data_IF_060756188406
#
_entry.id   IF_060756188406
#
_cell.length_a   1.000
_cell.length_b   1.000
_cell.length_c   1.000
_cell.angle_alpha   90.00
_cell.angle_beta   90.00
_cell.angle_gamma   90.00
#
_symmetry.space_group_name_H-M   'P 1'
#
loop_
_entity.id
_entity.type
_entity.pdbx_description
1 polymer ?
#
# COMPACT_ATOMS: atom_id res chain seq x y z
N UNK A 1 15.58 -33.00 7.01
CA UNK A 1 14.48 -31.71 7.05
C UNK A 1 14.37 -31.06 5.73
N UNK A 2 13.33 -31.26 4.79
CA UNK A 2 13.24 -30.77 3.68
C UNK A 2 12.91 -28.91 3.44
N UNK A 3 13.90 -28.35 3.34
CA UNK A 3 13.66 -26.51 3.23
C UNK A 3 12.47 -26.80 1.93
N UNK A 4 11.01 -26.76 2.16
CA UNK A 4 10.41 -26.71 1.28
C UNK A 4 10.93 -25.13 0.87
N UNK A 5 11.09 -24.79 -0.18
CA UNK A 5 11.63 -23.24 -0.73
C UNK A 5 10.26 -22.79 -1.10
N UNK A 6 9.94 -22.20 -0.05
CA UNK A 6 8.37 -21.20 -0.52
C UNK A 6 9.16 -19.79 -1.11
N UNK A 7 9.66 -20.25 -2.03
CA UNK A 7 9.71 -18.47 -2.63
C UNK A 7 8.56 -18.07 -3.01
N UNK A 8 8.59 -16.59 -2.74
CA UNK A 8 7.82 -15.88 -2.77
C UNK A 8 7.74 -15.14 -4.01
N UNK A 9 7.22 -15.77 -4.58
CA UNK A 9 7.24 -15.45 -6.04
C UNK A 9 7.11 -14.46 -6.73
N UNK A 10 6.28 -13.43 -5.51
CA UNK A 10 6.01 -12.30 -6.19
C UNK A 10 6.92 -10.90 -6.09
N UNK A 11 7.79 -11.68 -4.87
CA UNK A 11 8.82 -10.82 -4.46
C UNK A 11 9.52 -9.58 -5.12
N UNK A 12 9.50 -9.44 -6.47
CA UNK A 12 10.06 -8.83 -7.34
C UNK A 12 8.72 -7.62 -7.28
N UNK A 13 7.52 -7.93 -7.08
CA UNK A 13 6.61 -6.85 -7.36
C UNK A 13 6.08 -6.39 -5.94
N UNK A 14 6.45 -6.81 -5.00
CA UNK A 14 6.24 -6.69 -3.54
C UNK A 14 6.29 -5.29 -3.30
N UNK A 15 5.80 -4.52 -2.07
CA UNK A 15 5.86 -2.81 -1.54
C UNK A 15 5.53 -3.16 -0.37
N UNK A 16 6.51 -3.04 0.52
CA UNK A 16 6.43 -2.90 2.17
C UNK A 16 5.97 -1.56 2.53
N UNK A 17 5.22 -0.87 3.30
CA UNK A 17 5.17 0.22 4.09
C UNK A 17 5.45 -0.64 5.89
N UNK A 18 6.04 0.71 6.05
CA UNK A 18 6.76 0.50 7.23
C UNK A 18 6.12 2.06 8.11
N UNK A 19 5.20 1.74 9.50
CA UNK A 19 5.36 3.15 10.21
C UNK A 19 6.70 3.03 10.81
N UNK A 20 7.35 4.40 10.66
CA UNK A 20 8.39 4.72 11.80
C UNK A 20 8.52 4.83 12.63
N UNK A 21 7.66 4.59 14.11
CA UNK A 21 7.17 4.20 15.19
C UNK A 21 7.91 2.75 15.37
N UNK A 22 7.80 1.76 14.17
CA UNK A 22 7.74 0.19 14.68
C UNK A 22 9.91 0.78 14.06
N UNK A 23 10.52 1.46 13.48
CA UNK A 23 11.96 1.91 13.40
C UNK A 23 11.92 1.95 14.24
N UNK A 24 11.78 3.34 15.35
CA UNK A 24 12.61 3.03 16.56
C UNK A 24 12.13 2.45 17.23
N UNK A 25 11.09 1.61 17.66
CA UNK A 25 11.03 0.66 18.61
C UNK A 25 12.32 -0.46 18.38
N UNK A 26 12.47 -0.67 16.89
CA UNK A 26 13.37 -1.76 16.11
C UNK A 26 15.08 -0.83 16.78
N UNK A 27 15.09 0.12 16.86
CA UNK A 27 16.49 0.96 17.11
C UNK A 27 16.84 0.78 18.51
N UNK A 28 15.55 1.20 19.48
CA UNK A 28 15.75 0.60 20.93
C UNK A 28 15.96 -0.86 21.06
N UNK A 29 15.64 -1.63 20.78
CA UNK A 29 15.67 -2.82 20.86
C UNK A 29 17.49 -3.88 20.03
N UNK A 30 17.93 -2.58 19.71
CA UNK A 30 18.52 -3.24 18.77
C UNK A 30 18.49 -4.27 17.54
N UNK A 31 17.33 -3.88 17.40
CA UNK A 31 17.12 -4.94 15.99
C UNK A 31 17.32 -4.29 14.56
N UNK A 32 17.26 -2.95 14.32
CA UNK A 32 17.07 -2.53 13.46
C UNK A 32 18.44 -3.31 12.06
N UNK A 33 19.49 -3.50 12.76
CA UNK A 33 20.55 -3.97 11.95
C UNK A 33 19.36 -5.62 11.03
N UNK A 34 19.56 -6.38 12.07
CA UNK A 34 18.44 -7.66 11.77
C UNK A 34 17.37 -7.26 10.99
N UNK A 35 16.07 -6.77 11.27
CA UNK A 35 14.97 -6.17 10.09
C UNK A 35 15.51 -5.71 8.89
N UNK A 36 16.66 -4.84 8.72
CA UNK A 36 16.86 -4.25 7.96
C UNK A 36 17.65 -5.03 6.56
N UNK A 37 18.67 -6.14 7.52
CA UNK A 37 19.14 -7.78 6.47
C UNK A 37 17.91 -8.31 6.09
N UNK A 38 16.64 -8.33 6.69
CA UNK A 38 15.34 -9.15 6.62
C UNK A 38 14.97 -8.36 5.25
N UNK A 39 15.02 -7.07 5.30
CA UNK A 39 14.17 -6.89 4.47
C UNK A 39 14.80 -6.71 3.06
N UNK A 40 16.12 -6.88 3.12
CA UNK A 40 17.01 -7.29 1.91
C UNK A 40 16.45 -8.44 1.42
N UNK A 41 16.79 -9.63 1.99
CA UNK A 41 16.86 -11.05 1.42
C UNK A 41 15.47 -11.34 0.99
N UNK A 42 14.17 -10.51 1.48
CA UNK A 42 12.64 -10.74 0.85
C UNK A 42 13.09 -9.91 -0.57
N UNK A 43 13.77 -9.25 -0.81
CA UNK A 43 13.49 -8.98 -1.94
C UNK A 43 12.39 -8.12 -2.71
N UNK A 44 11.72 -7.51 -1.62
CA UNK A 44 10.73 -5.80 -1.79
C UNK A 44 10.88 -5.11 -2.84
N UNK A 45 10.21 -4.81 -4.23
CA UNK A 45 10.61 -3.90 -5.15
C UNK A 45 10.78 -2.42 -4.72
N UNK A 46 9.51 -2.03 -3.71
CA UNK A 46 9.99 -1.03 -3.00
C UNK A 46 9.44 -0.92 -1.68
N UNK A 47 10.23 0.21 -0.89
CA UNK A 47 10.03 -0.26 1.15
C UNK A 47 9.34 1.55 0.68
N UNK A 48 8.29 1.26 2.16
CA UNK A 48 7.81 2.83 2.16
C UNK A 48 8.24 2.94 3.89
N UNK A 49 7.97 4.26 3.98
CA UNK A 49 8.54 4.48 5.54
C UNK A 49 6.90 5.93 6.07
N UNK A 50 6.41 5.07 6.81
CA UNK A 50 5.09 6.12 6.85
C UNK A 50 5.46 6.82 8.12
N UNK A 51 5.63 8.48 8.27
CA UNK A 51 6.34 9.56 9.01
C UNK A 51 5.01 9.93 9.62
N UNK A 52 3.60 9.41 9.41
CA UNK A 52 2.43 9.93 9.58
C UNK A 52 2.22 10.41 11.16
N UNK A 53 2.44 9.71 11.90
CA UNK A 53 2.38 9.59 13.31
C UNK A 53 3.73 10.29 14.29
N UNK A 54 4.58 10.53 13.44
CA UNK A 54 6.11 11.17 14.00
C UNK A 54 5.90 12.47 14.09
N UNK A 55 6.19 13.05 15.69
CA UNK A 55 6.22 14.15 15.91
C UNK A 55 7.47 14.85 16.01
N UNK A 56 8.19 13.75 15.72
CA UNK A 56 10.00 14.38 15.45
C UNK A 56 10.25 13.32 14.97
N UNK A 57 11.24 13.37 13.93
CA UNK A 57 11.83 12.50 13.51
C UNK A 57 13.15 12.15 13.97
N UNK A 58 13.85 11.30 14.82
CA UNK A 58 15.25 10.97 14.60
C UNK A 58 15.61 10.73 13.43
N UNK A 59 16.70 11.41 13.54
CA UNK A 59 17.65 11.47 12.05
C UNK A 59 18.26 10.77 11.98
N UNK A 60 19.34 10.09 13.14
CA UNK A 60 19.79 9.00 13.14
C UNK A 60 19.34 7.25 12.60
N UNK A 61 18.05 7.63 12.99
CA UNK A 61 17.11 6.10 12.80
C UNK A 61 16.85 5.72 10.92
N UNK A 62 16.77 7.09 10.32
CA UNK A 62 16.70 7.08 9.28
C UNK A 62 17.91 6.89 8.65
N UNK A 63 18.77 7.65 9.19
CA UNK A 63 20.13 7.40 8.11
C UNK A 63 20.72 6.18 8.35
N UNK A 64 20.74 5.36 9.76
CA UNK A 64 21.19 3.86 9.74
C UNK A 64 20.59 3.14 9.00
N UNK A 65 18.89 3.00 8.78
CA UNK A 65 18.36 2.51 8.25
C UNK A 65 19.05 2.26 6.70
N UNK A 66 18.97 3.30 5.97
CA UNK A 66 18.97 3.68 5.01
C UNK A 66 20.47 3.56 4.51
N UNK A 67 21.12 3.88 5.72
CA UNK A 67 22.72 2.98 5.08
C UNK A 67 22.93 1.57 5.30
N UNK A 68 21.86 0.63 6.15
CA UNK A 68 21.95 -0.43 6.30
C UNK A 68 21.02 -1.06 5.03
N UNK A 69 20.12 -0.30 4.62
CA UNK A 69 19.61 -1.00 2.93
C UNK A 69 20.64 -1.01 2.12
N UNK A 70 21.46 -0.32 1.72
CA UNK A 70 22.66 -0.27 1.01
C UNK A 70 22.17 -0.92 -0.18
N UNK A 71 20.98 -0.26 -1.05
CA UNK A 71 20.82 -1.41 -2.06
C UNK A 71 19.75 -0.21 -2.81
N UNK A 72 19.19 -0.93 -4.39
CA UNK A 72 18.95 -0.38 -5.98
C UNK A 72 17.27 -0.55 -5.26
N UNK A 73 17.03 -0.42 -3.58
CA UNK A 73 15.57 -0.54 -3.25
C UNK A 73 14.98 0.78 -3.41
N UNK A 74 13.96 0.78 -4.05
CA UNK A 74 12.79 2.59 -3.85
C UNK A 74 12.55 2.35 -2.32
N UNK A 75 12.98 3.73 -1.54
CA UNK A 75 12.77 3.70 -0.41
C UNK A 75 11.97 4.65 -0.09
N UNK A 76 10.65 5.19 0.20
CA UNK A 76 9.71 6.35 -0.03
C UNK A 76 9.63 6.93 1.58
N UNK A 77 9.47 7.91 1.67
CA UNK A 77 9.28 9.05 3.23
C UNK A 77 7.54 9.65 2.93
N UNK A 78 6.55 9.29 3.50
CA UNK A 78 5.39 10.34 3.68
C UNK A 78 5.29 11.32 5.48
N UNK A 79 4.59 11.78 4.54
CA UNK A 79 3.88 12.79 5.66
C UNK A 79 5.39 13.54 6.73
N UNK A 80 6.49 13.89 5.80
CA UNK A 80 7.47 15.13 6.50
C UNK A 80 7.03 16.67 6.57
N UNK A 81 6.72 16.87 7.98
CA UNK A 81 6.40 18.02 8.56
C UNK A 81 7.67 18.61 8.63
N UNK A 82 8.22 18.20 8.65
CA UNK A 82 9.92 18.66 9.82
C UNK A 82 11.17 17.64 10.12
N UNK A 83 11.78 17.60 8.64
CA UNK A 83 12.67 16.88 8.22
C UNK A 83 14.16 18.10 8.25
N UNK A 84 14.81 17.89 8.69
CA UNK A 84 16.17 18.58 7.64
C UNK A 84 16.77 18.35 6.62
N UNK A 85 17.16 19.30 5.66
CA UNK A 85 18.02 19.52 4.60
C UNK A 85 18.96 18.38 4.33
N UNK A 86 19.89 18.03 5.75
CA UNK A 86 20.90 16.95 5.59
C UNK A 86 20.40 15.71 5.18
N UNK A 87 19.80 15.70 6.04
CA UNK A 87 18.71 14.15 5.55
C UNK A 87 17.72 13.59 4.26
N UNK A 88 17.33 14.92 3.87
CA UNK A 88 16.47 15.07 2.55
C UNK A 88 17.87 14.75 1.55
N UNK A 89 19.15 15.33 1.89
CA UNK A 89 20.24 15.33 1.03
C UNK A 89 20.92 13.55 0.55
N UNK A 90 20.99 13.15 2.11
CA UNK A 90 21.18 11.72 2.61
C UNK A 90 20.67 10.66 1.70
N UNK A 91 19.15 10.61 1.48
CA UNK A 91 18.68 10.27 0.73
C UNK A 91 18.60 10.59 -0.60
N UNK A 92 18.63 11.99 -0.97
CA UNK A 92 18.99 11.69 -2.46
C UNK A 92 20.01 11.65 -2.93
N UNK A 93 20.95 11.44 -2.09
CA UNK A 93 22.44 10.96 -2.91
C UNK A 93 22.07 9.41 -3.20
N UNK A 94 21.41 8.65 -2.49
CA UNK A 94 21.30 7.41 -2.86
C UNK A 94 20.12 6.93 -3.25
N UNK A 95 19.50 8.02 -4.59
CA UNK A 95 18.66 7.24 -5.06
C UNK A 95 17.16 7.31 -4.54
N UNK A 96 17.48 7.78 -2.86
CA UNK A 96 16.04 7.34 -2.52
C UNK A 96 15.15 8.80 -2.63
N UNK A 97 13.30 8.95 -2.68
CA UNK A 97 13.09 10.15 -3.08
C UNK A 97 12.35 10.69 -1.45
N UNK A 98 12.49 11.65 -0.99
CA UNK A 98 12.15 12.13 -0.20
C UNK A 98 10.96 13.57 -0.24
N UNK A 99 10.02 13.24 0.63
CA UNK A 99 8.64 13.91 0.43
C UNK A 99 7.78 14.69 1.24
N UNK A 100 8.04 15.98 1.33
CA UNK A 100 7.22 16.77 2.05
C UNK A 100 6.27 17.36 1.84
N UNK A 101 4.96 16.79 2.69
CA UNK A 101 3.49 17.11 2.37
C UNK A 101 3.83 18.81 2.84
N UNK A 102 2.97 19.39 1.58
CA UNK A 102 2.25 20.73 1.93
C UNK A 102 0.84 20.38 2.19
N UNK A 103 0.34 20.77 3.33
CA UNK A 103 -0.90 20.46 3.46
C UNK A 103 -2.28 20.25 2.50
N UNK A 104 -2.69 18.81 2.93
CA UNK A 104 -3.89 18.33 1.42
C UNK A 104 -3.01 17.83 0.31
N UNK A 105 -1.98 17.61 0.86
CA UNK A 105 -0.94 17.14 -1.02
C UNK A 105 0.03 16.09 -0.44
N UNK A 106 -0.55 14.42 -0.50
CA UNK A 106 0.66 13.89 -0.64
C UNK A 106 0.99 13.65 -1.75
N UNK A 107 2.66 13.73 -1.99
CA UNK A 107 3.48 13.51 -3.09
C UNK A 107 3.64 12.25 -2.99
N UNK A 108 3.69 11.64 -4.52
CA UNK A 108 4.17 10.28 -4.48
C UNK A 108 5.27 10.45 -5.29
N UNK A 109 6.42 9.90 -5.11
CA UNK A 109 7.60 9.82 -6.11
C UNK A 109 7.22 8.44 -6.90
N UNK A 110 7.46 7.48 -7.85
CA UNK A 110 7.64 6.29 -8.62
C UNK A 110 8.74 6.95 -9.92
N UNK A 111 9.95 6.30 -9.79
CA UNK A 111 10.63 6.01 -10.57
C UNK A 111 11.39 6.78 -11.39
N UNK A 112 10.95 7.90 -11.97
CA UNK A 112 11.41 9.08 -12.53
C UNK A 112 11.13 11.00 -11.82
N UNK A 113 11.74 11.25 -11.36
CA UNK A 113 11.97 12.84 -10.96
C UNK A 113 10.48 13.25 -11.89
N UNK A 114 9.69 12.87 -12.21
CA UNK A 114 8.66 13.59 -13.62
C UNK A 114 7.13 13.25 -12.71
N UNK A 115 7.32 12.17 -11.65
CA UNK A 115 6.08 12.01 -11.25
C UNK A 115 5.55 12.43 -9.84
N UNK A 116 4.18 12.71 -9.69
CA UNK A 116 3.57 13.02 -8.53
C UNK A 116 2.58 12.56 -8.32
N UNK A 117 2.40 11.85 -7.33
CA UNK A 117 1.04 11.58 -7.31
C UNK A 117 0.20 12.23 -6.10
N UNK A 118 -1.28 12.52 -6.43
CA UNK A 118 -1.64 13.49 -5.82
C UNK A 118 -3.22 12.53 -5.04
N UNK A 119 -3.42 12.44 -3.66
CA UNK A 119 -4.91 11.74 -2.96
C UNK A 119 -5.66 12.98 -3.32
N UNK A 120 -6.63 12.21 -3.75
CA UNK A 120 -8.19 12.94 -3.71
C UNK A 120 -9.24 12.32 -2.60
N UNK A 121 -9.80 12.69 -1.53
CA UNK A 121 -10.28 12.69 -1.07
C UNK A 121 -12.22 12.97 -1.66
N UNK A 122 -12.95 11.80 -2.03
CA UNK A 122 -14.16 12.09 -2.24
C UNK A 122 -15.42 12.05 -1.49
N UNK A 123 -15.57 13.56 -1.48
CA UNK A 123 -16.82 13.50 -1.32
C UNK A 123 -17.66 14.10 -2.43
N UNK A 124 -19.26 13.57 -1.86
CA UNK A 124 -20.59 13.87 -2.89
C UNK A 124 -20.17 15.35 -3.54
N UNK A 125 -20.07 15.91 -2.40
CA UNK A 125 -20.22 17.99 -2.71
C UNK A 125 -18.99 18.58 -3.09
N UNK A 126 -18.18 17.57 -3.63
CA UNK A 126 -16.61 17.98 -4.13
C UNK A 126 -16.28 17.88 -5.43
N UNK A 127 -17.75 17.90 -6.59
CA UNK A 127 -17.57 17.38 -7.89
C UNK A 127 -17.03 18.45 -8.66
N UNK A 128 -17.36 20.03 -8.28
CA UNK A 128 -17.49 21.14 -8.36
C UNK A 128 -15.95 21.54 -8.16
N UNK A 129 -15.56 21.46 -7.08
CA UNK A 129 -14.05 21.72 -6.69
C UNK A 129 -12.81 20.99 -7.04
N UNK A 130 -13.15 19.56 -7.80
CA UNK A 130 -12.56 18.39 -8.62
C UNK A 130 -11.84 18.96 -10.03
N UNK A 131 -12.56 20.15 -10.67
CA UNK A 131 -12.39 20.51 -11.70
C UNK A 131 -10.94 21.56 -11.21
N UNK A 132 -11.53 22.51 -10.05
CA UNK A 132 -10.77 23.40 -9.71
C UNK A 132 -9.51 22.54 -9.59
N UNK A 133 -9.32 21.73 -9.07
CA UNK A 133 -8.10 20.69 -7.82
C UNK A 133 -7.25 20.02 -9.38
N UNK A 134 -8.04 19.83 -10.23
CA UNK A 134 -7.04 18.99 -11.19
C UNK A 134 -6.23 20.29 -12.14
N UNK A 135 -7.56 21.57 -12.33
CA UNK A 135 -6.68 22.73 -13.46
C UNK A 135 -5.53 23.17 -12.36
N UNK A 136 -5.75 23.14 -10.42
CA UNK A 136 -4.45 23.44 -10.15
C UNK A 136 -3.26 22.80 -9.92
N UNK A 137 -3.18 21.32 -9.94
CA UNK A 137 -2.60 20.38 -9.87
C UNK A 137 -1.67 20.38 -11.43
N UNK A 138 -2.66 20.73 -12.57
CA UNK A 138 -1.88 20.86 -14.14
C UNK A 138 -0.98 21.83 -13.86
N UNK A 139 -1.65 23.01 -13.25
CA UNK A 139 -1.10 24.51 -13.66
C UNK A 139 0.15 24.17 -12.82
N UNK A 140 0.48 23.69 -11.44
CA UNK A 140 1.45 23.70 -10.93
C UNK A 140 2.75 22.51 -11.20
N UNK A 141 2.17 21.92 -11.60
CA UNK A 141 3.07 20.78 -11.74
C UNK A 141 3.35 20.33 -13.10
N UNK A 142 3.24 21.43 -14.25
CA UNK A 142 3.55 21.30 -15.81
C UNK A 142 4.85 20.75 -15.76
N UNK A 143 4.51 19.61 -16.83
CA UNK A 143 5.63 18.70 -17.32
C UNK A 143 5.94 17.85 -16.52
N UNK A 144 5.57 17.71 -15.34
CA UNK A 144 4.96 16.12 -14.66
C UNK A 144 4.09 15.50 -14.84
N UNK A 145 4.46 14.20 -14.92
CA UNK A 145 3.50 12.90 -14.53
C UNK A 145 2.55 12.65 -13.31
N UNK A 146 1.58 13.01 -12.73
CA UNK A 146 0.12 13.10 -12.24
C UNK A 146 -0.11 12.00 -11.54
N UNK A 147 -0.06 11.40 -10.91
CA UNK A 147 -1.09 10.15 -10.75
C UNK A 147 -2.31 10.43 -9.53
N UNK A 148 -3.23 10.00 -9.92
CA UNK A 148 -4.08 10.59 -8.81
C UNK A 148 -4.77 9.32 -7.91
N UNK A 149 -4.81 9.12 -7.09
CA UNK A 149 -5.52 8.15 -5.68
C UNK A 149 -6.81 8.79 -5.16
N UNK A 150 -7.62 8.09 -6.00
CA UNK A 150 -9.26 8.45 -5.86
C UNK A 150 -9.32 8.32 -4.43
N UNK A 151 -9.52 8.16 -3.32
CA UNK A 151 -9.51 7.84 -1.55
C UNK A 151 -11.37 7.35 -1.91
N UNK A 152 -11.56 6.58 -1.34
CA UNK A 152 -12.93 6.34 -1.31
C UNK A 152 -13.30 5.99 0.39
N UNK A 153 -14.02 6.58 0.92
CA UNK A 153 -14.49 6.85 2.30
C UNK A 153 -15.42 5.44 2.40
N UNK A 154 -15.75 5.34 3.95
CA UNK A 154 -16.48 4.07 4.35
C UNK A 154 -17.45 3.41 3.69
N UNK A 155 -18.12 4.42 2.85
CA UNK A 155 -18.85 3.38 1.60
C UNK A 155 -18.85 3.87 0.12
N UNK A 156 -18.40 3.10 -0.95
CA UNK A 156 -17.88 3.41 -2.40
C UNK A 156 -19.10 3.94 -2.89
N UNK A 157 -19.68 5.54 -2.80
CA UNK A 157 -19.95 5.98 -3.98
C UNK A 157 -19.75 5.67 -5.09
N UNK A 158 -20.25 4.88 -5.99
CA UNK A 158 -19.78 4.34 -7.05
C UNK A 158 -20.26 5.77 -8.22
N UNK A 159 -21.42 6.12 -7.83
CA UNK A 159 -21.72 7.05 -8.99
C UNK A 159 -20.71 8.43 -9.21
N UNK A 160 -20.19 8.78 -7.51
CA UNK A 160 -19.33 10.04 -7.36
C UNK A 160 -18.26 9.16 -8.19
N UNK A 161 -17.54 8.07 -7.56
CA UNK A 161 -16.18 7.56 -8.26
C UNK A 161 -16.42 7.56 -9.36
N UNK A 162 -17.40 7.38 -10.26
CA UNK A 162 -17.11 7.04 -11.62
C UNK A 162 -16.86 8.36 -12.47
N UNK A 163 -17.84 9.64 -11.68
CA UNK A 163 -17.87 10.70 -12.37
C UNK A 163 -16.26 11.08 -12.30
N UNK A 164 -15.48 11.01 -10.80
CA UNK A 164 -14.44 11.57 -10.89
C UNK A 164 -13.33 10.46 -12.25
N UNK A 165 -13.26 9.43 -11.93
CA UNK A 165 -13.01 8.60 -13.11
C UNK A 165 -12.87 9.09 -14.60
N UNK A 166 -14.07 9.38 -14.85
CA UNK A 166 -14.71 9.91 -16.22
C UNK A 166 -13.90 11.40 -16.14
N UNK A 167 -13.91 11.75 -15.19
CA UNK A 167 -13.41 13.51 -15.43
C UNK A 167 -11.75 13.34 -15.56
N UNK A 168 -10.92 12.71 -14.71
CA UNK A 168 -9.83 12.29 -15.02
C UNK A 168 -9.16 11.98 -16.14
N UNK A 169 -10.04 10.49 -16.77
CA UNK A 169 -9.83 10.30 -17.81
C UNK A 169 -10.11 11.05 -19.22
N UNK A 170 -10.88 12.19 -19.55
CA UNK A 170 -11.37 12.83 -20.46
C UNK A 170 -10.40 14.10 -20.40
N UNK A 171 -9.77 14.56 -19.01
CA UNK A 171 -9.02 15.71 -18.76
C UNK A 171 -7.59 15.81 -18.47
N UNK A 172 -7.33 14.90 -18.57
CA UNK A 172 -6.15 14.36 -18.36
C UNK A 172 -4.86 14.21 -19.55
N UNK A 173 -4.29 15.57 -19.67
CA UNK A 173 -3.62 15.58 -20.92
C UNK A 173 -1.96 15.06 -20.98
N UNK A 174 -2.50 13.33 -21.08
CA UNK A 174 -1.45 12.05 -21.23
C UNK A 174 -0.30 11.78 -20.11
N UNK A 175 -0.31 12.86 -19.22
CA UNK A 175 0.12 13.63 -17.86
C UNK A 175 -0.51 12.61 -16.10
N UNK A 176 -1.97 12.61 -16.74
CA UNK A 176 -2.01 12.54 -15.21
C UNK A 176 -2.95 10.51 -15.48
N UNK A 177 -2.23 10.21 -14.41
CA UNK A 177 -2.38 8.61 -14.07
C UNK A 177 -3.64 7.98 -13.47
N UNK A 178 -3.89 6.67 -13.00
CA UNK A 178 -4.34 5.99 -11.10
C UNK A 178 -3.24 5.73 -11.23
N UNK A 179 -3.41 5.52 -9.70
CA UNK A 179 -2.50 4.61 -8.87
C UNK A 179 -3.00 3.06 -9.21
N UNK A 180 -1.79 2.28 -8.56
CA UNK A 180 -2.08 1.34 -9.19
C UNK A 180 -3.36 0.15 -7.97
N UNK A 181 -4.12 0.77 -7.18
CA UNK A 181 -5.17 0.22 -6.70
C UNK A 181 -7.13 0.80 -7.28
N UNK A 182 -6.54 1.43 -8.68
CA UNK A 182 -7.71 1.89 -9.75
C UNK A 182 -7.38 1.18 -10.92
N UNK A 183 -7.99 -0.12 -11.15
CA UNK A 183 -7.41 -1.22 -12.32
C UNK A 183 -8.59 -0.94 -13.16
N UNK A 184 -8.90 -1.11 -14.29
CA UNK A 184 -9.31 -1.58 -15.05
C UNK A 184 -10.24 -3.08 -14.94
N UNK A 185 -11.74 -2.85 -15.12
CA UNK A 185 -12.36 -4.05 -14.96
C UNK A 185 -12.16 -5.43 -15.83
N UNK A 186 -11.41 -5.00 -17.22
CA UNK A 186 -11.56 -5.94 -17.66
C UNK A 186 -10.19 -6.57 -17.56
N UNK A 187 -9.08 -5.81 -17.02
CA UNK A 187 -7.75 -6.21 -16.56
C UNK A 187 -7.98 -6.98 -15.56
N UNK A 188 -8.75 -7.08 -14.42
CA UNK A 188 -9.28 -7.81 -13.52
C UNK A 188 -9.78 -9.12 -13.90
N UNK A 189 -10.77 -9.15 -14.59
CA UNK A 189 -11.00 -10.22 -15.28
C UNK A 189 -10.62 -11.11 -15.95
N UNK A 190 -9.89 -10.47 -16.82
CA UNK A 190 -8.51 -11.45 -17.48
C UNK A 190 -7.26 -11.75 -16.35
N UNK A 191 -7.11 -10.80 -15.75
CA UNK A 191 -5.84 -11.34 -14.71
C UNK A 191 -6.22 -11.30 -13.50
N UNK A 192 -6.81 -12.44 -12.85
CA UNK A 192 -7.26 -12.43 -11.30
C UNK A 192 -6.67 -12.24 -10.13
N UNK A 193 -5.06 -12.77 -10.49
CA UNK A 193 -3.72 -12.49 -9.57
C UNK A 193 -3.82 -11.09 -8.95
N UNK A 194 -4.58 -9.47 -10.02
CA UNK A 194 -4.44 -8.47 -9.56
C UNK A 194 -5.28 -7.75 -8.44
N UNK A 195 -6.20 -9.15 -7.96
CA UNK A 195 -6.66 -9.36 -6.71
C UNK A 195 -6.38 -10.60 -6.01
N UNK A 196 -5.44 -11.05 -5.97
CA UNK A 196 -4.69 -12.39 -5.18
C UNK A 196 -5.55 -13.15 -5.35
N UNK A 197 -6.05 -13.74 -6.59
CA UNK A 197 -6.87 -15.09 -7.05
C UNK A 197 -6.44 -15.78 -7.62
N UNK A 198 -5.23 -15.80 -8.34
CA UNK A 198 -4.19 -16.30 -8.92
C UNK A 198 -3.53 -17.87 -8.57
N UNK A 199 -3.76 -18.91 -8.50
CA UNK A 199 -3.03 -19.94 -7.91
C UNK A 199 -2.06 -20.57 -9.15
N UNK A 200 -1.77 -19.55 -9.69
CA UNK A 200 0.16 -19.34 -10.52
C UNK A 200 -0.08 -20.76 -11.43
N UNK A 201 -1.22 -21.45 -12.07
CA UNK A 201 -1.75 -22.52 -12.82
C UNK A 201 -1.69 -21.73 -14.35
N UNK A 202 -2.94 -20.87 -14.66
CA UNK A 202 -3.16 -20.52 -15.18
C UNK A 202 -2.81 -18.74 -15.96
N UNK A 203 -1.91 -18.29 -15.21
CA UNK A 203 -1.09 -16.97 -15.22
C UNK A 203 -0.03 -17.59 -16.13
N UNK A 204 0.81 -16.24 -16.85
CA UNK A 204 2.12 -16.13 -17.50
C UNK A 204 2.94 -16.43 -16.08
N UNK A 205 2.84 -15.94 -14.90
CA UNK A 205 3.71 -15.19 -14.00
C UNK A 205 3.28 -15.83 -13.03
N UNK A 206 4.07 -17.09 -12.11
CA UNK A 206 3.75 -17.96 -10.72
C UNK A 206 3.42 -17.22 -9.75
N UNK A 207 2.05 -16.52 -10.01
CA UNK A 207 1.79 -15.24 -8.40
C UNK A 207 1.57 -15.95 -7.26
N UNK A 208 1.49 -15.63 -6.39
CA UNK A 208 1.53 -16.24 -4.67
C UNK A 208 -0.43 -15.69 -4.98
N UNK A 209 -0.64 -15.99 -3.69
CA UNK A 209 -2.08 -15.72 -3.34
C UNK A 209 -1.59 -14.72 -1.75
N UNK A 210 -0.67 -14.31 -2.07
CA UNK A 210 -0.21 -12.94 -0.74
C UNK A 210 -0.48 -11.53 -0.56
N UNK A 211 -0.75 -11.03 0.14
CA UNK A 211 -0.77 -9.46 -0.37
C UNK A 211 0.49 -9.10 -0.52
N UNK A 212 0.51 -8.61 -2.12
CA UNK A 212 1.72 -7.64 -2.98
C UNK A 212 2.13 -6.58 -1.68
N UNK A 213 1.07 -5.78 -1.78
CA UNK A 213 1.46 -4.81 -0.62
C UNK A 213 1.25 -5.08 0.85
N UNK A 214 2.24 -4.95 1.59
CA UNK A 214 2.35 -5.06 2.97
C UNK A 214 2.34 -4.33 4.14
N UNK A 215 1.98 -3.69 4.94
CA UNK A 215 2.00 -3.08 5.88
C UNK A 215 2.40 -3.17 6.85
N UNK A 216 3.20 -2.70 7.94
CA UNK A 216 3.78 -3.09 9.13
C UNK A 216 3.30 -2.19 10.23
N UNK A 217 2.80 -1.79 11.12
CA UNK A 217 2.31 -1.04 11.88
C UNK A 217 3.49 -0.94 13.15
N UNK A 218 2.70 -0.09 14.03
CA UNK A 218 4.20 -0.04 15.03
C UNK A 218 4.23 -0.85 16.06
N UNK A 219 3.27 -2.06 16.29
CA UNK A 219 3.52 -3.42 17.21
C UNK A 219 4.16 -4.07 16.28
N UNK A 220 4.73 -3.99 15.63
CA UNK A 220 5.21 -5.03 14.29
C UNK A 220 4.43 -6.34 13.44
N UNK A 221 3.05 -6.01 13.28
CA UNK A 221 1.84 -6.77 13.09
C UNK A 221 1.84 -6.32 11.38
N UNK A 222 1.53 -7.35 10.68
CA UNK A 222 1.77 -7.41 9.13
C UNK A 222 0.37 -7.44 8.81
N UNK A 223 -0.02 -6.35 7.76
CA UNK A 223 -1.13 -6.44 7.89
C UNK A 223 -1.21 -6.28 5.88
N UNK A 224 -2.41 -6.89 5.00
CA UNK A 224 -2.66 -6.23 3.83
C UNK A 224 -2.71 -5.00 3.67
N UNK A 225 -1.99 -4.18 2.91
CA UNK A 225 -1.95 -2.61 2.99
C UNK A 225 -2.90 -2.33 3.36
N UNK A 226 -3.14 -1.05 4.33
CA UNK A 226 -4.40 -0.34 4.13
C UNK A 226 -5.34 -1.09 5.34
N UNK A 227 -5.76 -2.60 5.16
CA UNK A 227 -6.54 -3.47 5.63
C UNK A 227 -6.30 -3.57 7.34
N UNK A 228 -6.25 -2.74 8.08
CA UNK A 228 -5.71 -2.96 9.30
C UNK A 228 -6.85 -3.95 10.54
N UNK A 229 -7.10 -4.92 9.97
CA UNK A 229 -8.16 -6.69 10.37
C UNK A 229 -7.36 -7.12 10.93
N UNK A 230 -7.54 -7.40 12.40
CA UNK A 230 -7.31 -8.51 12.78
C UNK A 230 -7.20 -10.15 11.81
N UNK A 231 -8.91 -10.26 11.56
CA UNK A 231 -9.03 -11.69 10.87
C UNK A 231 -8.25 -11.88 9.69
N UNK A 232 -8.05 -10.65 9.09
CA UNK A 232 -6.63 -10.99 8.06
C UNK A 232 -5.34 -10.69 8.31
N UNK A 233 -4.70 -10.47 9.57
CA UNK A 233 -3.34 -10.58 9.92
C UNK A 233 -2.11 -11.60 9.08
N UNK A 234 -1.53 -10.46 8.89
CA UNK A 234 -0.12 -11.97 8.23
C UNK A 234 0.86 -12.28 9.40
N UNK A 235 0.75 -11.80 10.00
CA UNK A 235 1.53 -12.39 11.24
C UNK A 235 1.93 -11.34 12.46
N UNK A 236 3.09 -11.20 12.78
CA UNK A 236 3.73 -10.20 14.14
C UNK A 236 5.26 -10.67 13.61
N UNK A 237 6.12 -9.48 13.62
CA UNK A 237 7.54 -9.68 13.43
C UNK A 237 7.88 -9.94 14.80
N UNK A 238 7.26 -9.01 15.60
CA UNK A 238 8.31 -9.42 17.17
C UNK A 238 8.16 -10.40 17.58
N UNK A 239 6.80 -10.91 17.55
CA UNK A 239 6.82 -12.31 18.03
C UNK A 239 7.40 -13.33 17.35
N UNK A 240 7.34 -13.16 16.00
CA UNK A 240 8.16 -14.34 15.59
C UNK A 240 9.43 -13.78 15.34
N UNK A 241 10.51 -13.15 15.81
CA UNK A 241 12.13 -12.84 16.42
C UNK A 241 12.65 -11.82 15.00
N UNK A 242 11.78 -11.08 14.09
CA UNK A 242 12.20 -10.63 12.91
C UNK A 242 12.15 -11.48 11.52
N UNK A 243 11.96 -12.68 11.57
CA UNK A 243 11.83 -13.83 11.08
C UNK A 243 10.23 -13.60 9.50
N UNK A 244 10.84 -12.98 8.73
CA UNK A 244 9.33 -12.85 7.66
C UNK A 244 9.39 -14.12 7.34
N UNK A 245 10.15 -14.70 7.18
CA UNK A 245 9.83 -16.38 6.59
C UNK A 245 9.05 -17.12 7.28
N UNK A 246 9.10 -16.63 8.43
CA UNK A 246 8.14 -17.65 9.79
C UNK A 246 7.18 -17.27 9.52
N UNK A 247 6.71 -15.67 9.44
CA UNK A 247 5.56 -15.25 9.33
C UNK A 247 4.70 -15.39 8.51
N UNK A 248 5.06 -15.50 7.20
CA UNK A 248 4.56 -16.06 6.27
C UNK A 248 4.67 -17.89 5.67
N UNK A 249 5.37 -18.49 6.58
CA UNK A 249 4.72 -19.97 6.80
C UNK A 249 3.77 -20.15 7.46
N UNK A 250 4.05 -19.43 8.82
CA UNK A 250 2.78 -19.85 9.42
C UNK A 250 1.82 -19.04 9.24
N UNK A 251 1.62 -17.89 8.03
CA UNK A 251 0.19 -17.71 7.40
C UNK A 251 0.09 -18.55 6.51
N UNK A 252 0.46 -18.95 5.56
CA UNK A 252 0.15 -20.09 4.88
C UNK A 252 -0.74 -21.09 5.01
N UNK A 253 -1.45 -20.63 3.97
CA UNK A 253 -2.99 -21.90 4.93
C UNK A 253 -3.44 -21.75 5.91
N UNK A 254 -3.01 -20.56 6.60
CA UNK A 254 -3.95 -20.41 7.86
C UNK A 254 -5.25 -19.76 7.94
N UNK A 255 -5.85 -19.54 8.99
CA UNK A 255 -7.54 -19.11 9.03
C UNK A 255 -7.60 -17.77 8.55
N UNK A 256 -6.55 -17.11 8.55
CA UNK A 256 -6.59 -15.30 8.29
C UNK A 256 -6.02 -15.37 6.84
N UNK A 257 -5.45 -16.49 6.40
CA UNK A 257 -5.04 -16.12 5.21
C UNK A 257 -6.08 -16.97 3.98
N UNK A 258 -6.99 -17.86 4.59
CA UNK A 258 -8.64 -18.25 3.95
C UNK A 258 -8.96 -17.31 4.16
N UNK A 259 -9.34 -16.38 5.17
CA UNK A 259 -10.17 -15.21 5.04
C UNK A 259 -9.89 -14.62 3.81
N UNK A 260 -8.50 -13.73 3.76
CA UNK A 260 -8.04 -12.74 2.74
C UNK A 260 -8.26 -13.79 1.53
N UNK A 261 -8.32 -14.69 1.39
CA UNK A 261 -8.49 -15.17 0.13
C UNK A 261 -10.27 -15.19 -0.40
N UNK A 262 -11.12 -15.33 0.74
CA UNK A 262 -12.22 -15.63 0.60
C UNK A 262 -12.90 -14.15 0.34
N UNK A 263 -12.37 -12.89 0.93
CA UNK A 263 -12.52 -11.53 0.90
C UNK A 263 -12.11 -11.14 -0.74
N UNK A 264 -11.00 -11.44 -1.15
CA UNK A 264 -10.76 -11.17 -2.34
C UNK A 264 -11.72 -12.24 -3.55
N UNK A 265 -12.14 -13.21 -3.14
CA UNK A 265 -13.13 -14.00 -3.72
C UNK A 265 -14.59 -13.16 -4.17
N UNK A 266 -14.92 -12.81 -3.18
CA UNK A 266 -16.44 -12.04 -2.81
C UNK A 266 -16.16 -10.27 -3.48
N UNK A 267 -15.11 -9.73 -3.82
CA UNK A 267 -14.60 -8.33 -4.27
C UNK A 267 -14.55 -8.86 -5.92
N UNK A 268 -13.74 -10.29 -6.18
CA UNK A 268 -14.33 -10.62 -7.91
C UNK A 268 -15.07 -10.70 -8.16
N UNK A 269 -16.37 -11.37 -7.73
CA UNK A 269 -17.38 -11.68 -7.48
C UNK A 269 -17.99 -10.25 -8.11
N UNK A 270 -18.29 -9.62 -7.31
CA UNK A 270 -18.61 -7.91 -7.49
C UNK A 270 -18.34 -7.63 -8.84
N UNK A 271 -17.36 -7.56 -8.95
CA UNK A 271 -16.30 -6.58 -9.97
C UNK A 271 -16.71 -7.06 -11.19
N UNK A 272 -17.08 -8.66 -10.85
CA UNK A 272 -17.88 -8.90 -12.36
C UNK A 272 -19.18 -9.07 -12.49
N UNK A 273 -19.95 -8.15 -11.76
CA UNK A 273 -21.35 -7.68 -11.91
C UNK A 273 -21.43 -6.26 -12.39
N UNK A 274 -20.20 -5.53 -11.84
CA UNK A 274 -20.23 -3.90 -11.91
C UNK A 274 -19.87 -3.65 -13.58
N UNK A 275 -20.81 -3.25 -13.75
CA UNK A 275 -20.52 -1.93 -15.39
C UNK A 275 -19.42 -0.52 -15.00
N UNK A 276 -18.88 -0.31 -13.77
CA UNK A 276 -17.73 0.19 -14.68
C UNK A 276 -16.82 0.25 -15.09
N UNK A 277 -15.95 1.28 -15.78
CA UNK A 277 -14.44 0.60 -16.63
C UNK A 277 -13.89 0.56 -15.88
N UNK A 278 -12.95 1.27 -14.70
CA UNK A 278 -11.88 1.04 -13.64
C UNK A 278 -12.71 1.24 -12.36
N UNK A 279 -12.13 0.04 -11.42
CA UNK A 279 -13.20 -0.04 -10.21
C UNK A 279 -11.57 -0.37 -8.71
N UNK A 280 -12.17 0.46 -7.99
CA UNK A 280 -10.54 1.05 -6.31
C UNK A 280 -10.82 -0.91 -5.91
N UNK A 281 -10.05 -1.72 -6.23
CA UNK A 281 -10.01 -3.12 -6.12
C UNK A 281 -9.53 -3.15 -4.48
N UNK A 282 -9.14 -2.27 -4.29
CA UNK A 282 -8.62 -2.36 -2.84
C UNK A 282 -9.31 -1.91 -1.57
N UNK A 283 -9.80 -0.56 -2.05
CA UNK A 283 -11.28 -0.28 -1.21
C UNK A 283 -12.19 -0.81 -1.17
N UNK A 284 -12.61 -1.73 -2.09
CA UNK A 284 -13.68 -2.78 -2.22
C UNK A 284 -13.06 -4.38 -1.16
N UNK A 285 -12.07 -4.48 -1.27
CA UNK A 285 -11.43 -5.31 -0.18
C UNK A 285 -11.62 -5.04 1.36
N UNK A 286 -11.26 -4.01 1.65
CA UNK A 286 -11.26 -3.03 2.80
C UNK A 286 -12.41 -3.26 3.41
N UNK A 287 -13.39 -2.62 2.49
CA UNK A 287 -14.73 -2.51 2.62
C UNK A 287 -15.72 -3.44 2.79
N UNK A 288 -15.39 -4.83 2.43
CA UNK A 288 -15.41 -6.24 2.79
C UNK A 288 -15.11 -6.61 3.74
N UNK A 289 -13.65 -6.72 3.99
CA UNK A 289 -13.51 -6.71 5.72
C UNK A 289 -13.86 -6.38 6.68
N UNK A 290 -14.36 -4.84 6.74
CA UNK A 290 -15.23 -4.15 7.49
C UNK A 290 -16.75 -4.31 7.68
N UNK A 291 -17.11 -5.10 6.77
CA UNK A 291 -18.38 -5.61 7.09
C UNK A 291 -18.49 -6.53 7.76
N UNK A 292 -17.47 -7.81 7.41
CA UNK A 292 -17.59 -9.10 7.93
C UNK A 292 -17.28 -8.60 9.72
N UNK A 293 -16.51 -7.66 9.97
CA UNK A 293 -15.72 -7.12 11.32
C UNK A 293 -16.96 -6.39 11.78
N UNK A 294 -18.21 -6.07 11.41
CA UNK A 294 -19.04 -5.04 11.98
C UNK A 294 -20.24 -6.63 12.53
N UNK A 295 -19.87 -7.52 11.53
CA UNK A 295 -21.56 -8.57 11.41
C UNK A 295 -20.81 -9.09 13.17
N UNK A 296 -19.56 -9.71 13.03
CA UNK A 296 -18.65 -10.29 14.18
C UNK A 296 -19.17 -9.75 15.52
N UNK A 297 -18.81 -8.22 15.44
CA UNK A 297 -19.07 -7.45 16.65
C UNK A 297 -20.10 -7.54 17.31
N UNK A 298 -21.03 -7.25 16.62
CA UNK A 298 -22.68 -7.02 16.72
C UNK A 298 -23.01 -8.43 17.15
N UNK A 299 -22.53 -9.59 16.69
CA UNK A 299 -23.24 -10.76 16.79
C UNK A 299 -23.18 -11.26 18.32
N UNK A 300 -21.58 -10.51 18.90
CA UNK A 300 -21.29 -11.11 20.18
C UNK A 300 -22.00 -9.84 21.24
N UNK A 301 -22.43 -8.61 20.79
CA UNK A 301 -23.15 -7.98 21.58
C UNK A 301 -24.56 -8.32 22.48
N UNK A 302 -25.26 -9.30 21.14
CA UNK A 302 -26.23 -9.82 21.89
C UNK A 302 -26.45 -10.84 22.38
N UNK A 303 -24.97 -11.39 22.75
CA UNK A 303 -25.20 -13.03 23.26
C UNK A 303 -24.55 -13.11 24.96
N UNK A 304 -24.12 -11.43 25.28
CA UNK A 304 -23.93 -10.77 26.90
C UNK A 304 -24.69 -10.35 27.64
#
# INVERSE_FOLDING_TARGET
MIMINLKYHDEEFAVCEIEYSFLLNAKEKSKLVFFTQFLKDFNFKAIIIDLSYAEVVDEDVLNSFAQLLNSEKYIKLYHIKTLSMEIIKTFYDKSIDVITPIENISFFDTYNFNNIIYEINLFYEDYLYLRDVISEIETRYKNKNIIVSPKVNNDIDFKAYRMIIDYILKTSNNNISLNSFHLPTEIIKLHPCNVYLCTGHDCHIKKTNYPRYIEIDKNGNLHPYKIKYNQIRIGNLIDDEFDLYLVFSKYTNSIQHRQFLELNREVFKKINYLKFEIVPWRDMIEMEARRRYDKDTSSELYHK
#
